data_IF_534090201215
#
_entry.id   IF_534090201215
#
_cell.length_a   1.000
_cell.length_b   1.000
_cell.length_c   1.000
_cell.angle_alpha   90.00
_cell.angle_beta   90.00
_cell.angle_gamma   90.00
#
_symmetry.space_group_name_H-M   'P 1'
#
loop_
_entity.id
_entity.type
_entity.pdbx_description
1 polymer ?
#
# COMPACT_ATOMS: atom_id res chain seq x y z
N UNK A 1 31.54 4.80 -37.98
CA UNK A 1 30.87 5.23 -37.48
C UNK A 1 29.30 4.39 -37.93
N UNK A 2 29.28 3.67 -37.02
CA UNK A 2 27.42 2.54 -37.53
C UNK A 2 26.93 3.29 -36.96
N UNK A 3 25.95 4.42 -37.73
CA UNK A 3 24.50 4.83 -37.49
C UNK A 3 23.62 3.93 -37.08
N UNK A 4 22.93 3.40 -36.34
CA UNK A 4 21.24 2.22 -36.48
C UNK A 4 20.70 3.39 -36.01
N UNK A 5 19.49 3.45 -37.21
CA UNK A 5 17.93 4.34 -36.75
C UNK A 5 17.46 3.48 -35.86
N UNK A 6 16.31 3.83 -35.33
CA UNK A 6 15.34 2.86 -34.81
C UNK A 6 14.60 2.23 -35.47
N UNK A 7 14.35 0.84 -34.83
CA UNK A 7 13.23 -0.15 -35.61
C UNK A 7 11.56 0.89 -35.68
N UNK A 8 11.22 0.30 -37.11
CA UNK A 8 9.90 1.33 -37.13
C UNK A 8 8.82 0.72 -35.91
N UNK A 9 8.14 1.80 -35.46
CA UNK A 9 7.13 1.99 -34.86
C UNK A 9 5.93 0.49 -34.85
N UNK A 10 5.58 -0.27 -33.88
CA UNK A 10 4.90 -1.50 -34.52
C UNK A 10 3.49 -0.90 -34.47
N UNK A 11 2.62 -1.45 -35.12
CA UNK A 11 1.63 -0.56 -35.12
C UNK A 11 0.23 -0.61 -34.24
N UNK A 12 0.69 -1.72 -33.32
CA UNK A 12 -0.11 -1.62 -31.78
C UNK A 12 0.78 -1.72 -30.89
N UNK A 13 1.22 -0.34 -30.42
CA UNK A 13 2.42 -0.37 -29.37
C UNK A 13 2.67 -0.54 -27.91
N UNK A 14 1.26 -1.36 -27.37
CA UNK A 14 0.89 -1.66 -26.36
C UNK A 14 0.62 -3.14 -26.41
N UNK A 15 1.02 -3.58 -27.16
CA UNK A 15 0.41 -4.86 -27.49
C UNK A 15 1.79 -6.12 -27.41
N UNK A 16 1.59 -6.89 -26.78
CA UNK A 16 3.15 -7.37 -26.44
C UNK A 16 2.88 -8.91 -27.67
N UNK A 17 4.14 -9.17 -28.25
CA UNK A 17 3.84 -10.07 -28.78
C UNK A 17 4.68 -11.55 -28.57
N UNK A 18 3.96 -12.54 -28.90
CA UNK A 18 4.13 -13.76 -27.45
C UNK A 18 5.14 -14.36 -26.99
N UNK A 19 6.72 -13.41 -27.50
CA UNK A 19 7.83 -13.81 -26.95
C UNK A 19 8.22 -12.87 -26.19
N UNK A 20 8.02 -11.82 -26.13
CA UNK A 20 8.00 -10.96 -25.12
C UNK A 20 7.01 -10.96 -24.19
N UNK A 21 6.13 -11.83 -23.98
CA UNK A 21 5.24 -12.31 -23.02
C UNK A 21 5.89 -13.18 -22.55
N UNK A 22 6.46 -14.08 -22.77
CA UNK A 22 7.16 -15.12 -22.22
C UNK A 22 7.93 -14.44 -21.96
N UNK A 23 9.34 -13.35 -21.95
CA UNK A 23 10.31 -13.08 -21.54
C UNK A 23 9.85 -12.10 -20.22
N UNK A 24 8.72 -11.18 -20.31
CA UNK A 24 8.34 -10.53 -19.19
C UNK A 24 7.30 -11.84 -18.06
N UNK A 25 7.18 -13.14 -18.35
CA UNK A 25 6.41 -14.16 -17.46
C UNK A 25 8.32 -14.40 -16.82
N UNK A 26 8.84 -14.76 -17.69
CA UNK A 26 10.61 -15.21 -16.84
C UNK A 26 11.12 -14.07 -16.05
N UNK A 27 11.08 -12.64 -16.71
CA UNK A 27 11.32 -12.01 -15.88
C UNK A 27 10.86 -11.34 -14.71
N UNK A 28 9.84 -11.67 -14.60
CA UNK A 28 8.84 -11.39 -13.48
C UNK A 28 8.65 -12.39 -12.68
N UNK A 29 9.35 -13.92 -12.78
CA UNK A 29 9.33 -14.90 -12.00
C UNK A 29 7.96 -15.31 -11.63
N UNK A 30 6.81 -15.49 -12.58
CA UNK A 30 5.45 -15.24 -12.31
C UNK A 30 5.22 -17.02 -12.22
N UNK A 31 4.75 -17.31 -10.98
CA UNK A 31 4.33 -18.66 -11.21
C UNK A 31 3.61 -19.35 -11.90
N UNK A 32 3.38 -20.36 -11.63
CA UNK A 32 2.44 -20.64 -12.69
C UNK A 32 1.18 -20.97 -12.26
N UNK A 33 -0.09 -20.30 -12.93
CA UNK A 33 -1.24 -20.00 -12.36
C UNK A 33 -1.93 -21.20 -11.56
N UNK A 34 -2.43 -21.20 -10.60
CA UNK A 34 -3.21 -21.93 -10.15
C UNK A 34 -4.61 -21.73 -10.19
N UNK A 35 -5.63 -22.76 -10.08
CA UNK A 35 -6.70 -23.13 -10.97
C UNK A 35 -7.66 -21.92 -10.61
N UNK A 36 -7.48 -20.90 -10.00
CA UNK A 36 -7.98 -19.55 -8.95
C UNK A 36 -7.06 -18.72 -9.12
N UNK A 37 -7.23 -17.74 -9.74
CA UNK A 37 -6.75 -16.20 -9.79
C UNK A 37 -7.38 -15.35 -9.10
N UNK A 38 -7.34 -14.48 -7.77
CA UNK A 38 -8.07 -13.38 -7.58
C UNK A 38 -7.41 -12.04 -7.38
N UNK A 39 -7.85 -11.14 -8.28
CA UNK A 39 -7.30 -9.79 -7.78
C UNK A 39 -7.55 -9.30 -6.58
N UNK A 40 -7.13 -8.19 -6.06
CA UNK A 40 -7.05 -7.78 -4.52
C UNK A 40 -6.88 -6.00 -5.26
N UNK A 41 -7.83 -5.02 -5.24
CA UNK A 41 -8.46 -4.68 -5.64
C UNK A 41 -8.22 -3.16 -4.51
N UNK A 42 -7.07 -2.30 -4.81
CA UNK A 42 -6.60 -1.03 -3.38
C UNK A 42 -6.73 0.03 -4.31
N UNK A 43 -7.34 0.89 -3.16
CA UNK A 43 -7.33 2.39 -3.78
C UNK A 43 -6.97 3.36 -2.57
N UNK A 44 -5.72 3.95 -3.35
CA UNK A 44 -4.95 4.88 -1.83
C UNK A 44 -5.26 6.29 -2.58
N UNK A 45 -5.90 7.10 -1.39
CA UNK A 45 -6.54 8.48 -1.82
C UNK A 45 -5.73 9.39 -1.56
N UNK A 46 -4.59 9.90 -1.79
CA UNK A 46 -3.98 10.96 -1.28
C UNK A 46 -4.05 12.52 -1.48
N UNK A 47 -4.55 13.19 -0.73
CA UNK A 47 -5.35 14.61 -0.53
C UNK A 47 -4.32 15.62 -1.09
N UNK A 48 -4.63 16.67 -1.19
CA UNK A 48 -4.10 17.71 -1.64
C UNK A 48 -3.47 18.71 -0.05
N UNK A 49 -2.85 19.54 -0.38
CA UNK A 49 -2.03 19.97 0.26
C UNK A 49 -3.10 21.49 0.96
N UNK A 50 -3.05 20.94 2.73
CA UNK A 50 -4.40 22.11 3.21
C UNK A 50 -5.92 21.34 3.02
N UNK A 51 -5.94 19.77 2.23
CA UNK A 51 -7.32 19.57 2.35
C UNK A 51 -7.36 18.43 3.49
N UNK A 52 -8.92 18.37 3.83
CA UNK A 52 -9.51 17.04 4.31
C UNK A 52 -10.72 17.18 4.35
N UNK A 53 -10.98 15.58 3.84
CA UNK A 53 -12.01 15.37 3.81
C UNK A 53 -13.34 15.79 4.69
N UNK A 54 -12.63 14.90 6.40
CA UNK A 54 -13.66 15.03 7.17
C UNK A 54 -13.93 16.29 7.64
N UNK A 55 -12.53 17.39 7.92
CA UNK A 55 -12.83 18.54 8.21
C UNK A 55 -13.66 19.71 6.93
N UNK A 56 -13.65 19.16 5.76
CA UNK A 56 -14.26 19.99 4.69
C UNK A 56 -15.60 19.51 4.82
N UNK A 57 -16.26 18.08 5.32
CA UNK A 57 -17.35 18.28 5.01
C UNK A 57 -18.93 19.48 5.24
N UNK A 58 -17.84 19.60 6.49
CA UNK A 58 -19.27 21.00 6.70
C UNK A 58 -19.41 22.24 6.08
N UNK A 59 -18.27 22.49 5.12
CA UNK A 59 -17.78 23.29 4.42
C UNK A 59 -18.30 23.07 3.20
N UNK A 60 -18.83 21.72 2.92
CA UNK A 60 -18.69 21.00 1.53
C UNK A 60 -17.69 21.68 0.97
N UNK A 61 -17.02 22.11 0.91
CA UNK A 61 -15.28 22.01 -0.03
C UNK A 61 -14.39 21.01 0.16
N UNK A 62 -15.30 19.87 -0.08
CA UNK A 62 -14.70 18.31 -0.63
C UNK A 62 -13.45 18.44 -2.24
N UNK A 63 -12.28 18.28 -1.91
CA UNK A 63 -11.89 17.96 -3.12
C UNK A 63 -12.16 16.68 -3.93
N UNK A 64 -11.42 16.67 -4.76
CA UNK A 64 -12.05 15.61 -6.46
C UNK A 64 -11.43 14.29 -5.63
N UNK A 65 -9.73 14.13 -4.93
CA UNK A 65 -10.11 13.38 -3.99
C UNK A 65 -10.51 12.53 -2.54
N UNK A 66 -11.06 13.36 -2.10
CA UNK A 66 -12.30 13.26 -1.18
C UNK A 66 -13.30 12.61 -1.92
N UNK A 67 -13.86 13.21 -3.03
CA UNK A 67 -14.76 12.39 -3.91
C UNK A 67 -14.71 11.70 -4.23
N UNK A 68 -13.58 11.40 -4.91
CA UNK A 68 -13.53 10.09 -5.28
C UNK A 68 -13.48 8.58 -4.56
N UNK A 69 -12.60 8.80 -3.50
CA UNK A 69 -12.83 8.13 -2.32
C UNK A 69 -14.01 8.04 -1.41
N UNK A 70 -15.25 8.58 -1.60
CA UNK A 70 -16.46 8.57 -1.06
C UNK A 70 -16.80 7.45 -2.06
N UNK A 71 -17.11 7.37 -3.26
CA UNK A 71 -17.60 7.06 -4.73
C UNK A 71 -17.04 5.56 -4.51
N UNK A 72 -15.85 5.24 -4.60
CA UNK A 72 -14.82 4.09 -4.53
C UNK A 72 -15.76 2.84 -3.69
N UNK A 73 -15.97 2.01 -4.25
CA UNK A 73 -16.82 0.70 -3.64
C UNK A 73 -15.20 -0.13 -2.88
N UNK A 74 -15.22 -0.43 -1.52
CA UNK A 74 -14.53 -0.94 -1.27
C UNK A 74 -14.36 -0.57 0.63
N UNK A 75 -14.13 -1.64 1.31
CA UNK A 75 -13.86 -1.84 2.87
C UNK A 75 -12.73 -0.68 3.36
N UNK A 76 -13.19 0.51 3.88
CA UNK A 76 -12.30 1.54 4.26
C UNK A 76 -11.38 1.14 5.45
N UNK A 77 -9.81 1.62 5.20
CA UNK A 77 -9.28 1.24 6.57
C UNK A 77 -9.66 1.55 7.74
N UNK A 78 -10.18 2.47 8.09
CA UNK A 78 -11.07 3.00 9.17
C UNK A 78 -12.00 3.90 8.57
N UNK A 79 -13.03 3.77 9.14
CA UNK A 79 -14.24 4.33 8.62
C UNK A 79 -14.74 5.75 9.25
N UNK A 80 -13.69 6.20 9.66
CA UNK A 80 -13.60 7.48 10.88
C UNK A 80 -12.15 8.28 11.20
N UNK A 81 -11.96 9.09 10.52
CA UNK A 81 -10.68 9.63 11.63
C UNK A 81 -11.10 10.83 12.21
N UNK A 82 -10.62 10.99 13.33
CA UNK A 82 -10.60 11.96 14.16
C UNK A 82 -9.87 12.97 13.78
N UNK A 83 -10.61 14.24 13.89
CA UNK A 83 -10.29 15.59 13.48
C UNK A 83 -10.17 16.62 14.51
N UNK A 84 -9.09 16.54 15.46
CA UNK A 84 -8.76 17.30 16.33
C UNK A 84 -9.50 16.66 17.66
N UNK A 85 -9.97 17.44 18.19
CA UNK A 85 -11.14 16.69 19.51
C UNK A 85 -12.30 16.52 19.24
N UNK A 86 -12.63 16.08 17.92
CA UNK A 86 -13.86 16.03 17.57
C UNK A 86 -13.59 14.52 16.29
N UNK A 87 -14.43 13.89 16.81
CA UNK A 87 -14.97 12.47 15.52
C UNK A 87 -15.90 13.49 14.43
N UNK A 88 -15.04 13.22 13.15
CA UNK A 88 -15.52 13.94 11.76
C UNK A 88 -17.26 12.87 11.56
N UNK A 89 -17.73 13.46 10.70
CA UNK A 89 -18.69 12.24 9.99
C UNK A 89 -18.38 11.01 9.77
N UNK A 90 -18.58 10.13 9.98
CA UNK A 90 -18.11 8.58 9.24
C UNK A 90 -18.47 9.04 7.95
N UNK A 91 -17.86 7.51 7.16
CA UNK A 91 -17.96 7.44 5.99
C UNK A 91 -18.90 7.03 5.46
N UNK A 92 -19.40 7.27 4.01
CA UNK A 92 -21.07 6.58 3.48
C UNK A 92 -20.30 5.07 3.27
N UNK A 93 -21.58 4.32 3.52
CA UNK A 93 -21.41 3.42 3.37
C UNK A 93 -21.23 2.78 2.23
N UNK A 94 -20.59 1.70 1.83
CA UNK A 94 -19.75 1.51 0.06
C UNK A 94 -21.27 1.36 -0.61
N UNK A 95 -21.36 1.95 -1.53
CA UNK A 95 -22.30 1.82 -2.31
C UNK A 95 -21.64 0.47 -3.83
N UNK A 96 -22.19 -0.71 -3.48
CA UNK A 96 -21.55 -1.58 -4.86
C UNK A 96 -22.13 -1.70 -5.94
N UNK A 97 -21.25 -1.54 -7.15
CA UNK A 97 -21.91 -1.64 -8.70
C UNK A 97 -22.23 -3.05 -8.67
N UNK A 98 -22.99 -3.65 -9.86
CA UNK A 98 -23.09 -4.34 -10.16
C UNK A 98 -22.25 -5.10 -10.96
N UNK A 99 -20.99 -4.61 -11.15
CA UNK A 99 -19.85 -5.19 -11.59
C UNK A 99 -19.19 -5.63 -10.70
N UNK A 100 -19.63 -5.43 -9.49
CA UNK A 100 -18.90 -6.56 -8.22
C UNK A 100 -19.50 -7.86 -8.23
N UNK A 101 -18.70 -8.97 -8.56
CA UNK A 101 -19.26 -10.30 -8.06
C UNK A 101 -19.60 -10.28 -6.59
N UNK A 102 -20.67 -10.73 -6.06
CA UNK A 102 -21.11 -11.21 -4.99
C UNK A 102 -20.16 -12.34 -4.22
N UNK A 103 -19.93 -11.75 -2.91
CA UNK A 103 -18.81 -12.37 -2.18
C UNK A 103 -17.67 -12.03 -2.30
N UNK A 104 -17.40 -11.02 -3.66
CA UNK A 104 -15.59 -10.46 -3.66
C UNK A 104 -15.84 -9.54 -3.12
N UNK A 105 -16.76 -8.70 -2.36
CA UNK A 105 -16.36 -7.39 -1.98
C UNK A 105 -15.42 -6.89 -0.69
N UNK A 106 -14.62 -7.90 -0.19
CA UNK A 106 -13.92 -8.30 0.32
C UNK A 106 -12.16 -7.98 0.21
N UNK A 107 -12.22 -8.52 -1.35
CA UNK A 107 -10.83 -8.09 -2.01
C UNK A 107 -11.10 -6.46 -2.53
N UNK A 108 -12.06 -5.68 -1.77
CA UNK A 108 -12.12 -3.91 -2.80
C UNK A 108 -11.92 -3.59 -1.68
N UNK A 109 -10.69 -2.86 -1.24
CA UNK A 109 -10.69 -1.99 -0.09
C UNK A 109 -9.71 -0.43 -0.49
N UNK A 110 -10.05 0.49 0.65
CA UNK A 110 -9.55 1.82 0.40
C UNK A 110 -8.81 2.23 1.36
N UNK A 111 -8.06 3.32 1.54
CA UNK A 111 -7.56 4.26 2.28
C UNK A 111 -7.47 5.44 1.90
N UNK A 112 -8.33 6.06 2.64
CA UNK A 112 -7.89 7.92 2.81
C UNK A 112 -7.06 8.16 3.47
N UNK A 113 -6.00 9.21 2.77
CA UNK A 113 -5.03 10.27 3.30
C UNK A 113 -5.45 11.96 3.42
N UNK A 114 -5.11 12.02 4.51
CA UNK A 114 -5.61 13.64 4.64
C UNK A 114 -4.27 14.92 3.98
N UNK A 115 -4.50 15.53 3.40
CA UNK A 115 -3.39 16.69 2.84
C UNK A 115 -2.28 16.93 3.77
N UNK A 116 -1.02 17.28 3.20
CA UNK A 116 0.30 17.67 4.64
C UNK A 116 -0.55 18.97 5.11
N UNK A 117 -0.27 19.79 6.02
CA UNK A 117 -1.01 21.20 6.29
C UNK A 117 -2.50 20.87 7.18
N UNK A 118 -2.84 19.91 6.86
CA UNK A 118 -4.20 19.47 7.71
C UNK A 118 -3.77 18.18 8.85
N UNK A 119 -4.66 18.86 10.60
CA UNK A 119 -4.50 17.69 11.07
C UNK A 119 -4.97 16.21 10.77
N UNK A 120 -3.95 15.41 11.15
CA UNK A 120 -3.90 14.02 11.12
C UNK A 120 -3.15 13.64 12.56
N UNK A 121 -4.13 13.72 13.32
CA UNK A 121 -3.66 13.55 15.20
C UNK A 121 -2.55 11.85 15.25
N UNK A 122 -3.41 10.88 14.73
CA UNK A 122 -2.78 9.45 15.20
C UNK A 122 -1.69 9.81 14.16
N UNK A 123 -0.61 10.27 13.43
CA UNK A 123 0.41 10.43 13.36
C UNK A 123 1.05 11.32 13.92
N UNK A 124 0.62 12.10 14.68
CA UNK A 124 1.18 13.31 15.45
C UNK A 124 1.31 14.72 14.89
N UNK A 125 0.22 14.42 13.57
CA UNK A 125 0.29 15.77 12.93
C UNK A 125 -0.65 16.43 13.71
N UNK A 126 -0.62 17.88 13.87
CA UNK A 126 -1.30 18.73 15.23
C UNK A 126 -2.27 19.70 13.69
N UNK A 127 -1.71 19.75 12.79
CA UNK A 127 -2.03 20.23 11.41
C UNK A 127 -1.71 22.26 11.87
N UNK A 128 -1.88 22.31 13.01
CA UNK A 128 -1.94 23.95 13.35
C UNK A 128 -0.80 24.46 14.28
N UNK A 129 0.16 25.70 13.78
CA UNK A 129 1.52 26.48 14.45
C UNK A 129 2.37 26.03 13.45
N UNK A 130 3.45 26.17 14.43
CA UNK A 130 4.81 25.87 13.56
C UNK A 130 4.34 24.82 12.56
N UNK A 131 4.63 23.50 12.68
CA UNK A 131 3.97 22.67 11.22
C UNK A 131 3.21 22.96 10.37
N UNK A 132 2.79 23.88 10.39
CA UNK A 132 1.93 24.74 9.10
C UNK A 132 2.73 25.53 8.42
N UNK A 133 3.51 25.48 8.52
CA UNK A 133 4.87 27.40 8.42
C UNK A 133 6.49 27.12 7.28
N UNK A 134 6.62 25.78 8.04
CA UNK A 134 8.27 25.41 7.18
C UNK A 134 7.95 24.10 5.88
N UNK A 135 9.01 24.55 4.69
CA UNK A 135 8.88 23.35 3.81
C UNK A 135 9.40 22.00 4.38
N UNK A 136 9.85 22.11 5.59
CA UNK A 136 10.74 20.67 6.15
C UNK A 136 9.43 20.11 7.28
N UNK A 137 8.56 21.17 7.67
CA UNK A 137 7.75 19.87 8.69
C UNK A 137 6.89 19.37 7.40
N UNK A 138 6.34 20.59 6.26
CA UNK A 138 5.85 19.80 5.25
C UNK A 138 6.61 18.36 4.59
N UNK A 139 7.60 18.62 3.92
CA UNK A 139 8.38 17.11 3.66
C UNK A 139 8.38 16.01 5.13
N UNK A 140 8.66 16.33 6.29
CA UNK A 140 8.24 15.40 7.70
C UNK A 140 6.84 14.78 7.19
N UNK A 141 6.14 15.27 7.32
CA UNK A 141 4.41 14.95 7.70
C UNK A 141 3.96 14.50 6.27
N UNK A 142 4.55 15.01 5.21
CA UNK A 142 4.77 13.94 3.98
C UNK A 142 4.97 12.51 3.80
N UNK A 143 6.46 12.24 4.43
CA UNK A 143 7.24 11.17 4.21
C UNK A 143 6.07 10.39 5.61
N UNK A 144 5.69 10.98 6.57
CA UNK A 144 4.93 9.95 7.48
C UNK A 144 3.72 9.50 6.72
N UNK A 145 2.95 10.31 6.39
CA UNK A 145 1.71 9.86 5.84
C UNK A 145 1.99 8.67 4.67
N UNK A 146 3.27 8.74 3.83
CA UNK A 146 3.64 7.72 2.78
C UNK A 146 3.97 6.59 3.76
N UNK A 147 4.67 6.33 4.64
CA UNK A 147 4.90 5.42 5.36
C UNK A 147 3.51 4.58 5.70
N UNK A 148 3.02 5.09 6.24
CA UNK A 148 1.71 5.17 7.27
C UNK A 148 0.42 4.29 5.87
N UNK A 149 0.64 4.91 5.04
CA UNK A 149 -0.15 4.11 3.78
C UNK A 149 0.45 2.81 2.98
N UNK A 150 2.09 2.66 3.45
CA UNK A 150 2.48 1.40 3.10
C UNK A 150 2.33 0.26 4.09
N UNK A 151 2.20 0.57 5.49
CA UNK A 151 1.69 -0.57 6.28
C UNK A 151 0.25 -0.53 6.35
N UNK A 152 -0.96 -0.16 5.52
CA UNK A 152 -1.92 -0.04 5.80
C UNK A 152 -2.00 -0.64 4.43
N UNK A 153 -0.94 -0.90 3.20
CA UNK A 153 -0.95 -2.08 2.19
C UNK A 153 -0.92 -2.92 2.42
N UNK A 154 0.00 -3.44 3.91
CA UNK A 154 0.13 -4.62 4.48
C UNK A 154 -1.18 -4.87 5.25
N UNK A 155 -1.98 -4.28 5.98
CA UNK A 155 -3.41 -4.40 6.20
C UNK A 155 -4.14 -4.94 5.53
N UNK A 156 -4.19 -4.36 4.24
CA UNK A 156 -5.34 -4.42 3.25
C UNK A 156 -5.32 -5.76 3.08
N UNK A 157 -3.96 -6.12 2.52
CA UNK A 157 -3.53 -7.77 1.96
C UNK A 157 -3.74 -8.54 3.10
N UNK A 158 -3.66 -8.39 4.34
CA UNK A 158 -3.85 -9.49 5.21
C UNK A 158 -4.98 -9.51 5.46
N UNK A 159 -5.87 -8.45 5.57
CA UNK A 159 -7.32 -8.75 5.73
C UNK A 159 -7.95 -8.89 4.34
N UNK A 160 -7.66 -9.02 2.97
CA UNK A 160 -8.31 -9.42 2.12
C UNK A 160 -7.96 -11.51 2.05
N UNK A 161 -7.27 -11.42 2.84
CA UNK A 161 -6.32 -13.02 2.62
C UNK A 161 -7.30 -13.92 4.27
N UNK A 162 -6.89 -13.55 5.30
CA UNK A 162 -7.48 -14.00 6.47
C UNK A 162 -8.55 -13.18 7.40
N UNK A 163 -9.42 -12.35 6.54
CA UNK A 163 -10.33 -11.39 7.17
C UNK A 163 -10.18 -10.56 8.22
N UNK A 164 -9.19 -10.24 9.05
CA UNK A 164 -8.84 -8.97 9.42
C UNK A 164 -7.21 -8.44 9.27
N UNK A 165 -7.23 -7.05 9.91
CA UNK A 165 -6.01 -6.15 10.13
C UNK A 165 -4.91 -7.01 10.12
N UNK A 166 -3.68 -6.83 10.54
CA UNK A 166 -2.42 -7.46 10.28
C UNK A 166 -2.27 -6.44 12.19
N UNK A 167 -2.73 -5.48 11.77
CA UNK A 167 -2.41 -4.41 13.30
C UNK A 167 -3.36 -3.27 13.34
N UNK A 168 -3.58 -2.50 14.72
CA UNK A 168 -4.34 -1.48 14.41
C UNK A 168 -3.75 -0.02 13.64
N UNK A 169 -4.57 -0.07 12.59
CA UNK A 169 -4.22 1.30 11.85
C UNK A 169 -3.80 2.41 12.49
N UNK A 170 -4.58 3.06 13.65
CA UNK A 170 -3.86 4.09 13.88
C UNK A 170 -3.28 4.63 15.18
N UNK A 171 -3.12 3.26 15.87
CA UNK A 171 -2.52 3.04 16.94
C UNK A 171 -1.11 2.45 16.57
N UNK A 172 -0.86 1.77 15.92
CA UNK A 172 0.21 0.97 15.85
C UNK A 172 0.79 1.28 14.96
N UNK A 173 0.37 1.33 13.97
CA UNK A 173 0.57 1.94 12.40
C UNK A 173 1.25 3.16 12.54
N UNK A 174 0.46 4.28 13.12
CA UNK A 174 0.69 5.63 13.47
C UNK A 174 2.56 5.87 14.16
N UNK A 175 2.12 5.03 15.13
CA UNK A 175 3.49 5.23 15.59
C UNK A 175 4.19 4.82 14.68
N UNK A 176 4.12 3.73 14.47
CA UNK A 176 5.56 3.00 13.71
C UNK A 176 5.68 3.93 11.94
N UNK A 177 5.25 4.47 11.91
CA UNK A 177 5.12 5.51 10.63
C UNK A 177 6.37 6.69 11.40
N UNK A 178 5.80 6.89 11.98
CA UNK A 178 6.90 8.04 12.81
C UNK A 178 7.95 7.51 13.05
N UNK A 179 8.26 6.51 13.75
CA UNK A 179 9.12 6.01 13.95
C UNK A 179 10.35 5.70 12.33
N UNK A 180 9.73 4.95 11.55
CA UNK A 180 9.96 5.19 10.56
C UNK A 180 11.05 6.45 9.69
N UNK A 181 10.43 7.57 9.86
CA UNK A 181 11.13 8.75 9.93
C UNK A 181 12.25 9.23 10.22
N UNK A 182 11.78 8.80 12.30
CA UNK A 182 13.11 8.91 12.69
C UNK A 182 14.45 8.47 12.70
N UNK A 183 14.06 7.19 11.90
CA UNK A 183 14.96 6.31 11.58
C UNK A 183 16.05 6.81 10.06
N UNK A 184 15.01 7.41 9.13
CA UNK A 184 15.48 7.87 7.59
C UNK A 184 16.02 9.69 8.08
N UNK A 185 15.60 10.22 8.96
CA UNK A 185 16.72 11.35 9.23
C UNK A 185 17.86 10.69 9.85
N UNK A 186 17.66 10.32 10.82
CA UNK A 186 19.03 9.83 11.72
C UNK A 186 19.90 9.23 11.05
N UNK A 187 19.72 8.28 9.93
CA UNK A 187 20.63 7.81 9.12
C UNK A 187 21.77 9.34 8.05
N UNK A 188 20.62 10.28 8.22
CA UNK A 188 21.46 11.69 7.23
C UNK A 188 22.54 12.52 8.19
N UNK A 189 23.60 11.49 8.86
CA UNK A 189 24.74 12.19 9.37
C UNK A 189 25.90 12.10 8.09
N UNK A 190 26.61 13.62 7.93
CA UNK A 190 27.38 13.47 6.59
C UNK A 190 28.27 12.58 6.69
N UNK A 191 27.88 11.68 5.25
CA UNK A 191 28.67 10.90 5.19
C UNK A 191 29.91 11.61 4.28
N UNK A 192 30.88 11.64 5.01
CA UNK A 192 32.27 12.19 4.50
C UNK A 192 32.98 10.88 3.87
N UNK A 193 32.37 10.13 2.47
CA UNK A 193 32.97 9.31 1.72
C UNK A 193 32.72 7.62 1.46
N UNK A 194 31.25 7.66 1.75
CA UNK A 194 30.68 6.38 1.09
C UNK A 194 29.27 6.10 1.07
N UNK A 195 29.17 6.05 -0.16
CA UNK A 195 27.88 6.28 -1.19
C UNK A 195 27.30 4.40 -0.53
N UNK A 196 26.62 4.60 0.66
CA UNK A 196 25.48 3.70 0.96
C UNK A 196 24.18 3.86 0.46
N UNK A 197 23.88 3.57 -1.10
CA UNK A 197 22.79 3.05 -1.31
C UNK A 197 21.60 2.45 -0.71
N UNK A 198 20.86 2.88 0.53
CA UNK A 198 19.62 1.96 1.21
C UNK A 198 19.15 1.63 0.51
N UNK A 199 19.34 -0.03 0.43
CA UNK A 199 18.74 -1.14 -0.18
C UNK A 199 17.10 -0.42 0.38
N UNK A 200 16.18 -1.38 -0.42
CA UNK A 200 15.13 -1.57 -0.34
C UNK A 200 14.61 -2.61 1.03
N UNK A 201 15.66 -3.24 1.67
CA UNK A 201 15.78 -4.34 2.21
C UNK A 201 15.49 -3.65 3.71
N UNK A 202 16.52 -2.41 3.57
CA UNK A 202 16.77 -1.87 5.41
C UNK A 202 15.61 -0.81 5.49
N UNK A 203 14.60 -0.48 4.62
CA UNK A 203 13.18 0.32 4.70
C UNK A 203 12.39 -0.81 5.35
N UNK A 204 12.36 -2.41 4.82
CA UNK A 204 11.38 -3.43 5.45
C UNK A 204 11.65 -3.90 6.73
N UNK A 205 13.05 -3.64 7.24
CA UNK A 205 13.23 -4.30 8.37
C UNK A 205 12.26 -4.21 9.56
N UNK A 206 11.98 -2.83 9.72
CA UNK A 206 10.33 -3.24 11.29
C UNK A 206 9.47 -3.76 10.75
N UNK A 207 9.13 -4.09 9.51
CA UNK A 207 7.93 -5.17 9.21
C UNK A 207 8.03 -6.38 9.17
N UNK A 208 9.60 -6.57 8.83
CA UNK A 208 10.11 -7.73 8.70
C UNK A 208 9.79 -8.82 10.28
N UNK A 209 9.57 -8.12 11.63
CA UNK A 209 9.68 -9.21 12.69
C UNK A 209 8.21 -9.50 12.45
N UNK A 210 7.16 -8.80 11.68
CA UNK A 210 5.32 -9.13 11.73
C UNK A 210 5.47 -10.13 10.79
N UNK A 211 6.11 -10.07 9.73
CA UNK A 211 5.95 -10.85 8.11
C UNK A 211 6.68 -12.48 8.91
N UNK A 212 7.61 -12.60 10.19
CA UNK A 212 8.12 -13.81 10.81
C UNK A 212 7.52 -15.02 10.91
N UNK A 213 6.55 -14.61 11.51
CA UNK A 213 4.97 -15.36 12.19
C UNK A 213 3.83 -15.96 10.64
N UNK A 214 4.50 -15.44 9.07
CA UNK A 214 4.04 -15.90 7.90
C UNK A 214 5.22 -17.35 7.91
N UNK A 215 6.17 -17.67 8.87
CA UNK A 215 6.66 -19.42 8.20
C UNK A 215 5.39 -20.47 9.26
N UNK A 216 4.46 -20.36 8.02
CA UNK A 216 3.78 -21.97 8.11
C UNK A 216 3.58 -21.94 6.91
N UNK A 217 4.45 -22.80 6.50
CA UNK A 217 4.71 -24.17 5.27
C UNK A 217 5.89 -23.60 4.86
N UNK A 218 6.99 -23.54 5.30
CA UNK A 218 8.59 -24.17 4.72
C UNK A 218 9.11 -25.53 6.02
N UNK A 219 8.65 -26.27 6.14
CA UNK A 219 9.70 -27.48 6.79
C UNK A 219 8.74 -28.49 5.67
N UNK A 220 9.07 -28.71 4.31
CA UNK A 220 9.23 -29.69 3.72
C UNK A 220 10.83 -30.38 4.31
N UNK A 221 10.95 -30.88 5.56
CA UNK A 221 11.51 -31.69 5.76
C UNK A 221 12.36 -32.08 4.36
N UNK A 222 13.74 -32.45 4.01
CA UNK A 222 15.04 -33.00 3.13
C UNK A 222 14.77 -34.76 3.75
N UNK A 223 14.04 -35.34 3.43
CA UNK A 223 14.14 -36.36 3.73
C UNK A 223 14.79 -36.83 2.19
N UNK A 224 16.60 -37.21 2.16
CA UNK A 224 16.77 -38.01 1.13
C UNK A 224 16.19 -38.86 1.00
N UNK A 225 15.34 -39.64 0.03
CA UNK A 225 14.66 -41.57 -0.46
C UNK A 225 14.73 -40.86 -2.22
N UNK A 226 15.70 -41.99 -2.54
CA UNK A 226 15.80 -42.49 -4.44
C UNK A 226 14.43 -42.20 -4.95
N UNK A 227 14.52 -42.28 -6.14
CA UNK A 227 14.01 -42.60 -7.52
C UNK A 227 12.32 -43.18 -7.33
N UNK A 228 11.42 -42.12 -7.40
CA UNK A 228 10.06 -42.97 -8.36
C UNK A 228 9.18 -41.54 -8.01
N UNK A 229 8.60 -41.46 -9.57
CA UNK A 229 7.88 -40.62 -9.75
C UNK A 229 6.18 -40.98 -8.79
N UNK A 230 5.61 -39.95 -8.65
CA UNK A 230 4.33 -39.96 -8.59
C UNK A 230 3.50 -38.44 -9.13
N UNK A 231 2.36 -38.58 -9.74
CA UNK A 231 1.65 -37.38 -9.75
C UNK A 231 0.52 -37.21 -8.43
N UNK A 232 0.71 -36.00 -7.61
CA UNK A 232 -0.19 -35.65 -6.23
C UNK A 232 -1.49 -34.99 -7.30
N UNK A 233 -2.26 -35.11 -7.22
CA UNK A 233 -3.60 -34.50 -7.44
C UNK A 233 -4.34 -33.97 -6.01
N UNK A 234 -4.46 -32.76 -5.65
CA UNK A 234 -5.10 -32.21 -4.69
C UNK A 234 -6.68 -31.80 -5.11
N UNK A 235 -7.54 -32.40 -4.62
CA UNK A 235 -8.42 -32.06 -4.45
C UNK A 235 -8.70 -30.74 -3.73
N UNK A 236 -9.72 -29.74 -3.56
CA UNK A 236 -9.96 -28.97 -2.87
C UNK A 236 -11.78 -29.53 -2.28
N UNK A 237 -11.91 -29.19 -1.53
CA UNK A 237 -13.55 -29.55 -0.80
C UNK A 237 -13.73 -28.12 0.15
#
# INVERSE_FOLDING_TARGET
MSARFSSECRPNPLVLEAKEQDQRSITQNRPQSLPCEQDIYLGFFFDGTNNNKYRDTEAFAHSNVARLYEVYSGEPTVTQLKILKKAGKPDAKAVWSSAVPKGEEKYYRKTYIPGVGTPFIELGDSGEGMDNTLGLAMSKHGEVRINWALLQLGNHIHAALMGKALSKPLEDDGKLAGEMLEKSVGSAVPNRGRSQCCSLYDFYSPVMPLIKNFRAFSTCKMLSSSFHNPRITASCW
#
